data_IF_515287689157
#
_entry.id   IF_515287689157
#
_cell.length_a   1.000
_cell.length_b   1.000
_cell.length_c   1.000
_cell.angle_alpha   90.00
_cell.angle_beta   90.00
_cell.angle_gamma   90.00
#
_symmetry.space_group_name_H-M   'P 1'
#
loop_
_entity.id
_entity.type
_entity.pdbx_description
1 polymer ?
#
# COMPACT_ATOMS: atom_id res chain seq x y z
N UNK A 1 -10.89 -29.37 -16.36
CA UNK A 1 -11.17 -28.46 -15.31
C UNK A 1 -10.91 -27.83 -14.27
N UNK A 2 -9.74 -28.63 -14.01
CA UNK A 2 -8.83 -28.14 -12.32
C UNK A 2 -7.83 -26.82 -12.60
N UNK A 3 -7.33 -26.97 -14.05
CA UNK A 3 -6.69 -25.40 -14.63
C UNK A 3 -7.48 -24.27 -14.58
N UNK A 4 -8.96 -24.47 -15.17
CA UNK A 4 -9.46 -23.25 -15.34
C UNK A 4 -9.55 -22.83 -14.02
N UNK A 5 -9.76 -23.53 -12.77
CA UNK A 5 -10.06 -23.17 -11.80
C UNK A 5 -8.88 -22.25 -10.89
N UNK A 6 -7.65 -22.45 -11.24
CA UNK A 6 -6.85 -22.07 -10.40
C UNK A 6 -6.34 -20.58 -10.92
N UNK A 7 -6.50 -20.35 -12.33
CA UNK A 7 -6.26 -19.49 -13.13
C UNK A 7 -7.05 -18.21 -12.81
N UNK A 8 -8.49 -18.59 -12.72
CA UNK A 8 -9.63 -18.16 -12.09
C UNK A 8 -9.43 -16.96 -10.87
N UNK A 9 -8.47 -18.19 -10.06
CA UNK A 9 -8.50 -17.69 -8.41
C UNK A 9 -7.22 -16.88 -8.42
N UNK A 10 -6.02 -17.15 -9.50
CA UNK A 10 -5.21 -16.11 -9.54
C UNK A 10 -5.20 -14.75 -10.04
N UNK A 11 -6.42 -14.63 -11.06
CA UNK A 11 -6.88 -13.49 -11.50
C UNK A 11 -7.47 -12.57 -10.39
N UNK A 12 -8.46 -13.56 -9.34
CA UNK A 12 -9.24 -12.63 -8.17
C UNK A 12 -7.81 -12.64 -7.19
N UNK A 13 -6.85 -13.15 -7.03
CA UNK A 13 -5.58 -12.81 -6.08
C UNK A 13 -5.12 -11.45 -6.73
N UNK A 14 -4.81 -11.58 -8.05
CA UNK A 14 -4.15 -10.13 -8.75
C UNK A 14 -5.22 -9.14 -8.67
N UNK A 15 -6.76 -9.36 -9.12
CA UNK A 15 -7.26 -8.14 -9.03
C UNK A 15 -7.74 -6.98 -7.57
N UNK A 16 -7.30 -8.45 -6.51
CA UNK A 16 -7.67 -7.83 -5.10
C UNK A 16 -6.33 -7.39 -4.78
N UNK A 17 -5.15 -7.60 -5.28
CA UNK A 17 -3.61 -7.25 -4.78
C UNK A 17 -3.68 -5.76 -5.23
N UNK A 18 -4.45 -5.60 -6.72
CA UNK A 18 -4.34 -4.10 -7.33
C UNK A 18 -5.21 -3.34 -6.64
N UNK A 19 -6.57 -3.38 -6.53
CA UNK A 19 -7.67 -2.54 -5.84
C UNK A 19 -6.61 -2.45 -4.74
N UNK A 20 -6.21 -2.87 -3.46
CA UNK A 20 -5.87 -2.96 -2.59
C UNK A 20 -4.67 -1.67 -2.48
N UNK A 21 -3.68 -2.03 -3.65
CA UNK A 21 -2.53 -0.93 -4.24
C UNK A 21 -2.75 0.50 -4.47
N UNK A 22 -3.97 0.47 -5.44
CA UNK A 22 -4.87 1.84 -5.81
C UNK A 22 -5.64 2.65 -4.78
N UNK A 23 -6.18 1.68 -4.01
CA UNK A 23 -6.61 2.26 -2.66
C UNK A 23 -5.86 2.65 -1.48
N UNK A 24 -4.29 2.30 -1.38
CA UNK A 24 -3.60 2.46 -0.50
C UNK A 24 -2.93 3.65 -1.02
N UNK A 25 -2.72 3.91 -2.30
CA UNK A 25 -2.19 4.89 -2.70
C UNK A 25 -2.81 6.15 -2.95
N UNK A 26 -3.95 5.89 -3.68
CA UNK A 26 -4.85 7.00 -2.96
C UNK A 26 -5.12 7.62 -1.79
N UNK A 27 -5.01 6.38 -0.54
CA UNK A 27 -5.22 7.01 0.72
C UNK A 27 -3.93 8.50 0.99
N UNK A 28 -2.76 7.53 0.48
CA UNK A 28 -1.77 8.44 0.89
C UNK A 28 -1.33 9.17 0.18
N UNK A 29 -2.19 9.67 -1.32
CA UNK A 29 -2.06 11.08 -1.35
C UNK A 29 -2.87 11.71 -0.82
N UNK A 30 -4.06 11.22 -0.50
CA UNK A 30 -4.87 12.15 0.23
C UNK A 30 -4.34 12.67 1.35
N UNK A 31 -4.00 11.72 2.45
CA UNK A 31 -3.51 12.64 3.62
C UNK A 31 -2.12 13.22 3.43
N UNK A 32 -1.57 12.97 2.83
CA UNK A 32 -0.47 14.03 1.93
C UNK A 32 -0.62 15.22 1.41
N UNK A 33 -1.74 15.81 1.03
CA UNK A 33 -2.58 16.69 0.39
C UNK A 33 -3.25 17.20 1.74
N UNK A 34 -3.66 16.89 3.10
CA UNK A 34 -4.01 17.14 4.47
C UNK A 34 -3.05 17.67 4.92
N UNK A 35 -2.36 16.96 4.91
CA UNK A 35 -0.90 17.48 5.86
C UNK A 35 -0.17 18.79 5.13
N UNK A 36 -0.53 18.91 3.76
CA UNK A 36 -0.02 20.17 3.02
C UNK A 36 -0.97 21.13 3.38
N UNK A 37 -2.24 21.27 3.54
CA UNK A 37 -3.29 22.09 3.80
C UNK A 37 -2.58 22.43 5.19
N UNK A 38 -2.53 21.67 6.11
CA UNK A 38 -2.36 21.55 7.95
C UNK A 38 -1.10 22.73 7.81
N UNK A 39 0.08 22.42 6.79
CA UNK A 39 1.11 23.38 6.70
C UNK A 39 1.32 24.65 6.34
N UNK A 40 0.09 24.77 5.57
CA UNK A 40 0.18 26.11 5.12
C UNK A 40 -1.20 26.81 5.73
N UNK A 41 -1.74 26.48 7.10
CA UNK A 41 -2.75 26.98 8.01
C UNK A 41 -3.76 27.50 7.20
N UNK A 42 -4.21 26.91 6.32
CA UNK A 42 -5.66 26.28 5.37
C UNK A 42 -6.82 26.01 6.16
N UNK A 43 -8.06 26.33 6.33
CA UNK A 43 -9.24 26.01 6.75
C UNK A 43 -9.53 24.90 7.02
N UNK A 44 -9.24 23.88 7.78
CA UNK A 44 -9.16 22.09 7.54
C UNK A 44 -10.71 21.92 8.60
N UNK A 45 -11.48 22.58 8.54
CA UNK A 45 -12.69 22.58 9.30
C UNK A 45 -13.58 21.46 8.87
N UNK A 46 -13.95 21.76 7.58
CA UNK A 46 -14.62 20.64 6.66
C UNK A 46 -14.02 19.23 6.01
N UNK A 47 -13.08 19.46 6.64
CA UNK A 47 -11.72 18.18 5.97
C UNK A 47 -12.17 16.78 7.06
N UNK A 48 -12.58 17.34 8.39
CA UNK A 48 -11.86 16.18 9.77
C UNK A 48 -13.58 14.99 9.19
N UNK A 49 -14.77 15.39 9.27
CA UNK A 49 -15.86 14.80 8.39
C UNK A 49 -15.38 14.37 6.70
N UNK A 50 -14.99 15.02 6.22
CA UNK A 50 -14.62 14.06 4.95
C UNK A 50 -13.27 13.42 5.32
N UNK A 51 -12.47 13.12 5.74
CA UNK A 51 -11.47 12.36 6.07
C UNK A 51 -11.88 11.43 6.61
N UNK A 52 -12.76 11.13 8.01
CA UNK A 52 -13.70 10.21 8.03
C UNK A 52 -14.34 9.19 7.23
N UNK A 53 -14.75 10.11 6.64
CA UNK A 53 -15.41 9.55 4.75
C UNK A 53 -14.51 8.34 4.33
N UNK A 54 -13.24 9.20 4.28
CA UNK A 54 -12.08 8.47 2.99
C UNK A 54 -12.18 7.48 3.46
N UNK A 55 -11.26 7.72 5.21
CA UNK A 55 -10.90 6.08 5.92
C UNK A 55 -11.98 5.12 6.05
N UNK A 56 -12.84 5.54 5.88
CA UNK A 56 -14.08 3.94 6.40
C UNK A 56 -14.34 3.59 4.96
N UNK A 57 -14.16 4.54 3.65
CA UNK A 57 -13.98 3.98 2.62
C UNK A 57 -12.85 2.58 2.04
N UNK A 58 -11.85 3.37 2.68
CA UNK A 58 -10.30 2.43 2.46
C UNK A 58 -10.38 1.41 3.26
N UNK A 59 -11.35 1.45 4.81
CA UNK A 59 -10.68 0.11 5.77
C UNK A 59 -12.46 -0.78 5.06
N UNK A 60 -13.48 -0.40 4.68
CA UNK A 60 -14.28 -1.13 3.69
C UNK A 60 -13.26 -1.94 2.48
N UNK A 61 -13.04 -1.27 1.83
CA UNK A 61 -12.25 -2.13 0.65
C UNK A 61 -10.92 -2.66 1.23
N UNK A 62 -9.76 -2.74 2.07
CA UNK A 62 -9.12 -3.14 2.84
C UNK A 62 -9.91 -4.88 3.61
N UNK A 63 -10.89 -4.59 4.02
CA UNK A 63 -11.54 -5.68 4.34
C UNK A 63 -11.97 -6.59 3.83
N UNK A 64 -12.75 -6.25 2.75
CA UNK A 64 -13.05 -6.91 1.72
C UNK A 64 -11.87 -7.82 0.55
N UNK A 65 -10.75 -6.92 0.54
CA UNK A 65 -9.83 -7.51 -0.45
C UNK A 65 -8.97 -8.33 0.85
N UNK A 66 -8.63 -8.38 1.83
CA UNK A 66 -8.01 -9.20 3.05
C UNK A 66 -8.84 -10.47 2.71
N UNK A 67 -10.50 -10.19 3.33
CA UNK A 67 -11.58 -11.59 3.49
C UNK A 67 -10.99 -12.61 1.58
N UNK A 68 -11.47 -11.56 0.89
CA UNK A 68 -10.83 -12.32 -0.44
C UNK A 68 -9.18 -13.33 -0.49
N UNK A 69 -8.28 -12.44 -0.47
CA UNK A 69 -7.41 -13.19 -0.01
C UNK A 69 -7.02 -14.49 1.03
N UNK A 70 -7.90 -14.35 2.16
CA UNK A 70 -7.93 -15.48 3.01
C UNK A 70 -8.57 -16.10 2.40
N UNK A 71 -9.65 -16.28 1.90
CA UNK A 71 -10.36 -17.24 1.11
C UNK A 71 -9.35 -18.01 0.29
N UNK A 72 -8.80 -17.44 -0.27
CA UNK A 72 -7.72 -17.85 -1.35
C UNK A 72 -6.37 -18.95 -0.59
N UNK A 73 -6.27 -18.26 0.67
CA UNK A 73 -5.45 -18.88 1.25
C UNK A 73 -5.36 -20.34 1.97
N UNK A 74 -7.11 -20.35 2.40
CA UNK A 74 -7.70 -21.53 2.73
C UNK A 74 -8.10 -22.31 2.07
N UNK A 75 -7.86 -22.04 0.78
CA UNK A 75 -8.11 -23.36 -0.21
C UNK A 75 -6.35 -24.07 -0.32
N UNK A 76 -6.79 -25.58 0.42
CA UNK A 76 -5.79 -26.21 0.45
C UNK A 76 -5.17 -26.74 -0.76
N UNK A 77 -5.83 -27.04 -2.12
CA UNK A 77 -5.13 -27.01 -3.28
C UNK A 77 -4.52 -26.04 -4.09
N UNK A 78 -4.93 -24.74 -3.79
CA UNK A 78 -4.24 -23.65 -4.58
C UNK A 78 -3.22 -23.58 -3.66
N UNK A 79 -2.76 -23.87 -2.08
CA UNK A 79 -1.88 -23.19 -0.82
C UNK A 79 -0.51 -24.55 -1.47
N UNK A 80 -1.09 -25.87 -1.89
CA UNK A 80 -0.30 -26.76 -2.15
C UNK A 80 0.52 -26.66 -4.00
N UNK A 81 -0.47 -25.98 -4.54
CA UNK A 81 0.21 -25.24 -6.08
C UNK A 81 0.75 -23.78 -5.89
N UNK A 82 0.48 -23.17 -4.97
CA UNK A 82 1.38 -21.95 -5.24
C UNK A 82 2.84 -22.21 -3.97
N UNK A 83 2.91 -23.46 -3.56
CA UNK A 83 3.96 -23.75 -2.39
C UNK A 83 4.39 -22.65 -1.55
N UNK A 84 3.86 -23.20 -0.77
CA UNK A 84 3.73 -22.09 0.78
C UNK A 84 5.23 -21.34 0.96
N UNK A 85 6.16 -22.32 0.56
CA UNK A 85 7.86 -21.52 0.57
C UNK A 85 8.03 -20.15 -0.55
N UNK A 86 7.48 -20.29 -1.41
CA UNK A 86 7.37 -19.36 -2.38
C UNK A 86 6.71 -17.70 -1.89
N UNK A 87 5.69 -18.05 -1.44
CA UNK A 87 4.93 -17.37 -0.81
C UNK A 87 5.45 -16.32 0.47
N UNK A 88 6.15 -17.19 1.24
CA UNK A 88 6.77 -16.19 1.97
C UNK A 88 8.11 -15.90 1.84
N UNK A 89 8.58 -15.95 0.61
CA UNK A 89 10.06 -15.36 0.15
C UNK A 89 9.93 -14.45 -0.67
N UNK A 90 8.46 -14.33 -1.17
CA UNK A 90 8.10 -13.14 -1.94
C UNK A 90 7.33 -11.80 -1.36
N UNK A 91 6.84 -12.55 0.01
CA UNK A 91 6.15 -11.14 0.83
C UNK A 91 7.60 -10.88 1.73
N UNK A 92 9.09 -11.58 1.98
CA UNK A 92 9.96 -11.07 2.57
C UNK A 92 10.88 -10.31 1.55
N UNK A 93 10.81 -10.56 0.15
CA UNK A 93 11.43 -9.54 -0.76
C UNK A 93 10.47 -8.52 -0.94
N UNK A 94 9.39 -8.66 -0.61
CA UNK A 94 8.84 -6.92 -1.16
C UNK A 94 8.88 -6.38 0.23
N UNK A 95 8.90 -6.87 1.11
CA UNK A 95 9.17 -5.78 2.59
C UNK A 95 10.59 -5.55 2.68
N UNK A 96 11.75 -6.66 1.98
CA UNK A 96 13.21 -5.69 1.97
C UNK A 96 13.04 -4.86 0.92
N UNK A 97 12.64 -4.71 -0.41
CA UNK A 97 11.99 -3.71 -1.42
C UNK A 97 11.65 -2.40 -0.95
N UNK A 98 10.17 -2.50 -0.10
CA UNK A 98 10.18 -1.39 0.63
C UNK A 98 11.00 -0.78 1.51
N UNK A 99 11.74 -1.30 2.43
CA UNK A 99 13.25 -1.05 3.20
C UNK A 99 13.67 -0.28 2.70
N UNK A 100 14.53 -0.92 1.66
CA UNK A 100 15.55 -0.64 1.02
C UNK A 100 14.70 1.25 0.41
N UNK A 101 14.21 1.04 -0.45
CA UNK A 101 13.17 2.02 -1.03
C UNK A 101 13.75 3.31 0.14
N UNK A 102 12.68 3.05 1.58
CA UNK A 102 12.87 3.69 2.30
C UNK A 102 14.36 4.10 2.79
N UNK A 103 15.37 3.59 2.78
CA UNK A 103 16.72 4.15 3.18
C UNK A 103 16.80 5.12 1.96
N UNK A 104 16.97 4.29 1.02
CA UNK A 104 17.24 5.59 -0.20
C UNK A 104 16.36 6.99 -0.27
N UNK A 105 15.16 7.01 0.24
CA UNK A 105 14.20 8.25 0.58
C UNK A 105 14.89 9.17 1.28
N UNK A 106 15.15 8.15 2.71
CA UNK A 106 15.42 9.05 3.92
C UNK A 106 17.02 10.05 3.49
N UNK A 107 17.66 9.07 2.53
CA UNK A 107 18.96 9.54 2.42
C UNK A 107 18.86 10.95 1.63
N UNK A 108 17.84 11.13 0.80
CA UNK A 108 17.72 12.19 -0.46
C UNK A 108 17.08 13.32 -0.04
N UNK A 109 15.85 12.86 1.05
CA UNK A 109 15.25 13.79 2.20
C UNK A 109 16.03 14.36 2.70
N UNK A 110 17.04 13.55 3.89
CA UNK A 110 18.22 14.16 4.66
C UNK A 110 19.10 15.28 3.59
N UNK A 111 19.49 14.73 2.47
CA UNK A 111 20.51 15.29 1.81
C UNK A 111 19.52 17.08 0.85
N UNK A 112 18.77 16.91 0.86
CA UNK A 112 18.10 17.91 -0.01
C UNK A 112 16.89 18.38 0.24
N UNK A 113 16.42 17.92 1.81
CA UNK A 113 15.38 18.69 2.35
C UNK A 113 15.09 20.19 2.87
N UNK A 114 16.37 20.64 3.35
CA UNK A 114 16.66 21.40 3.60
C UNK A 114 16.41 22.65 2.21
N UNK A 115 16.64 22.49 0.89
CA UNK A 115 17.15 22.99 -0.15
C UNK A 115 15.57 22.91 -0.55
N UNK A 116 14.93 21.91 -0.09
CA UNK A 116 13.33 22.34 -0.95
C UNK A 116 12.13 22.85 0.33
N UNK A 117 12.94 23.58 1.62
CA UNK A 117 12.10 23.66 2.71
C UNK A 117 10.62 22.91 3.18
N UNK A 118 11.47 21.70 3.18
CA UNK A 118 10.25 20.44 3.60
C UNK A 118 10.07 20.36 5.14
N UNK A 119 8.49 20.63 5.22
CA UNK A 119 8.60 19.76 6.76
C UNK A 119 8.97 18.74 7.22
N UNK A 120 8.78 18.24 8.20
CA UNK A 120 9.57 17.18 8.89
C UNK A 120 8.11 16.33 8.73
N UNK A 121 6.63 17.06 8.63
CA UNK A 121 5.72 16.10 8.43
C UNK A 121 5.75 15.59 7.12
N UNK A 122 5.86 16.48 5.97
CA UNK A 122 6.07 15.96 4.69
C UNK A 122 6.89 14.99 4.18
N UNK A 123 8.25 15.29 4.67
CA UNK A 123 9.76 14.47 5.08
C UNK A 123 9.15 13.11 4.98
N UNK A 124 8.66 12.94 6.07
CA UNK A 124 8.17 11.59 6.58
C UNK A 124 7.05 10.97 5.94
N UNK A 125 6.33 11.60 5.51
CA UNK A 125 5.20 11.48 4.71
C UNK A 125 5.87 10.36 3.39
N UNK A 126 6.96 11.47 2.82
CA UNK A 126 7.47 10.99 1.30
C UNK A 126 7.59 9.88 1.54
N UNK A 127 8.72 9.59 2.46
CA UNK A 127 9.53 8.36 3.02
C UNK A 127 8.40 7.12 3.12
N UNK A 128 7.61 7.17 3.77
CA UNK A 128 6.31 5.93 3.96
C UNK A 128 5.58 5.73 2.93
N UNK A 129 5.40 6.77 2.40
CA UNK A 129 4.63 6.72 0.79
C UNK A 129 6.02 5.40 -0.52
N UNK A 130 7.06 6.54 -0.58
CA UNK A 130 7.67 5.53 -1.39
C UNK A 130 7.94 3.93 -0.62
N UNK A 131 8.27 3.76 0.40
CA UNK A 131 8.61 2.26 1.05
C UNK A 131 7.35 1.27 0.71
N UNK A 132 6.15 2.03 1.25
CA UNK A 132 4.56 1.47 1.31
C UNK A 132 4.59 0.95 -0.41
N UNK A 133 4.84 2.00 -1.27
CA UNK A 133 4.65 1.64 -3.07
C UNK A 133 5.32 0.87 -3.36
N UNK A 134 7.07 0.75 -2.92
CA UNK A 134 7.72 0.07 -3.62
C UNK A 134 7.44 -1.37 -3.32
N UNK A 135 7.25 -1.46 -1.56
CA UNK A 135 6.82 -3.04 -1.31
C UNK A 135 4.94 -3.68 -2.15
N UNK A 136 4.59 -2.74 -2.34
CA UNK A 136 2.85 -2.78 -2.63
C UNK A 136 3.58 -3.45 -4.25
N UNK A 137 4.42 -2.57 -5.01
CA UNK A 137 4.30 -3.15 -7.06
C UNK A 137 5.15 -4.13 -6.67
N UNK A 138 6.23 -4.55 -5.65
CA UNK A 138 7.08 -5.86 -5.87
C UNK A 138 6.01 -6.90 -5.53
N UNK A 139 4.81 -6.90 -4.70
CA UNK A 139 3.51 -7.78 -4.67
C UNK A 139 2.80 -7.96 -6.34
N UNK A 140 3.18 -7.25 -6.77
CA UNK A 140 2.57 -7.45 -7.88
C UNK A 140 3.38 -7.98 -9.21
N UNK A 141 4.36 -7.84 -9.21
CA UNK A 141 5.49 -8.73 -10.00
C UNK A 141 5.80 -9.45 -10.36
#
# INVERSE_FOLDING_TARGET
>A
MENFTIEKMEIKRFNALLVRTIASTLLLGWIAWWIYCIDNNESTWGMSYFNAFVLLIYAAVAWKTSATLEKIKNDKRLAEALDGEIYSVYNYKSLATGFYAALIAGVIVFTFGDCLNLSVHIASLIIIFIAGLSSQIRKLI
#
